data_IF_738154765595
#
_entry.id   IF_738154765595
#
_cell.length_a   1.000
_cell.length_b   1.000
_cell.length_c   1.000
_cell.angle_alpha   90.00
_cell.angle_beta   90.00
_cell.angle_gamma   90.00
#
_symmetry.space_group_name_H-M   'P 1'
#
loop_
_entity.id
_entity.type
_entity.pdbx_description
1 polymer ?
#
# COMPACT_ATOMS: atom_id res chain seq x y z
N UNK A 1 2.73 -3.95 -7.06
CA UNK A 1 2.86 -2.74 -6.31
C UNK A 1 3.14 -0.84 -6.85
N UNK A 2 2.02 -0.65 -7.27
CA UNK A 2 2.78 0.70 -8.25
C UNK A 2 3.51 1.65 -6.95
N UNK A 3 3.33 1.99 -5.66
CA UNK A 3 4.17 1.90 -4.97
C UNK A 3 6.06 1.60 -4.56
N UNK A 4 5.71 0.54 -4.51
CA UNK A 4 6.76 -0.66 -4.56
C UNK A 4 7.79 -0.39 -5.93
N UNK A 5 7.03 -0.28 -7.17
CA UNK A 5 8.22 0.37 -8.13
C UNK A 5 8.52 1.25 -8.27
N UNK A 6 7.73 2.58 -7.91
CA UNK A 6 8.34 3.99 -7.99
C UNK A 6 9.31 4.16 -6.53
N UNK A 7 9.24 3.83 -5.72
CA UNK A 7 10.04 3.62 -4.62
C UNK A 7 12.19 3.07 -5.01
N UNK A 8 11.70 1.89 -5.76
CA UNK A 8 12.81 1.20 -6.60
C UNK A 8 13.46 1.97 -8.08
N UNK A 9 12.59 2.42 -8.54
CA UNK A 9 12.61 3.21 -9.39
C UNK A 9 14.06 4.32 -9.08
N UNK A 10 13.28 5.29 -8.24
CA UNK A 10 13.87 6.25 -7.32
C UNK A 10 15.29 5.92 -6.83
N UNK A 11 15.33 4.69 -6.33
CA UNK A 11 16.68 3.97 -5.94
C UNK A 11 17.91 4.06 -6.71
N UNK A 12 17.33 3.39 -7.56
CA UNK A 12 18.00 3.01 -8.80
C UNK A 12 18.66 4.58 -9.22
N UNK A 13 17.92 5.76 -9.81
CA UNK A 13 18.13 6.87 -9.92
C UNK A 13 18.74 7.83 -9.36
N UNK A 14 18.47 7.47 -7.95
CA UNK A 14 19.24 8.86 -6.96
C UNK A 14 20.87 7.95 -6.41
N UNK A 15 21.52 6.70 -7.07
CA UNK A 15 22.65 6.15 -6.64
C UNK A 15 22.17 5.27 -5.01
N UNK A 16 20.58 4.72 -4.78
CA UNK A 16 20.27 4.67 -3.67
C UNK A 16 20.27 5.31 -2.24
N UNK A 17 20.73 6.37 -2.81
CA UNK A 17 20.34 7.84 -1.82
C UNK A 17 19.18 7.54 -1.36
N UNK A 18 18.80 6.97 0.36
CA UNK A 18 17.23 6.53 0.78
C UNK A 18 16.26 8.01 1.40
N UNK A 19 17.14 9.15 1.71
CA UNK A 19 16.83 10.55 1.63
C UNK A 19 15.86 11.36 0.51
N UNK A 20 16.61 10.69 -0.57
CA UNK A 20 16.04 11.41 -1.86
C UNK A 20 14.38 10.96 -1.96
N UNK A 21 14.44 9.69 -1.21
CA UNK A 21 13.11 8.45 -1.72
C UNK A 21 12.21 8.92 -0.68
N UNK A 22 12.24 9.84 0.17
CA UNK A 22 11.65 9.66 1.65
C UNK A 22 10.14 9.57 1.35
N UNK A 23 9.35 10.49 0.18
CA UNK A 23 8.23 10.37 -0.04
C UNK A 23 7.65 9.26 -0.13
N UNK A 24 8.81 8.39 -1.24
CA UNK A 24 8.22 7.23 -1.86
C UNK A 24 7.68 6.30 -1.00
N UNK A 25 8.63 6.38 0.30
CA UNK A 25 8.64 5.48 1.38
C UNK A 25 7.63 5.92 2.14
N UNK A 26 7.70 6.82 2.37
CA UNK A 26 6.01 7.26 2.84
C UNK A 26 4.85 6.55 2.39
N UNK A 27 4.69 6.89 1.22
CA UNK A 27 3.63 6.37 0.47
C UNK A 27 3.25 5.16 0.40
N UNK A 28 4.59 3.96 0.31
CA UNK A 28 4.40 2.70 0.81
C UNK A 28 4.14 2.41 1.82
N UNK A 29 4.52 3.14 3.15
CA UNK A 29 4.17 2.92 4.61
C UNK A 29 2.85 3.38 4.63
N UNK A 30 2.16 4.27 4.21
CA UNK A 30 0.60 4.53 4.24
C UNK A 30 -0.56 3.56 3.32
N UNK A 31 -0.15 3.26 2.50
CA UNK A 31 -0.35 2.06 1.59
C UNK A 31 -0.54 0.74 2.26
N UNK A 32 0.50 0.42 2.81
CA UNK A 32 0.53 -0.96 3.99
C UNK A 32 -0.14 -0.67 5.13
N UNK A 33 -0.27 0.79 5.87
CA UNK A 33 -1.34 0.87 7.10
C UNK A 33 -2.22 0.85 6.87
N UNK A 34 -2.80 1.38 5.60
CA UNK A 34 -3.93 1.23 5.60
C UNK A 34 -4.55 -0.53 4.82
N UNK A 35 -4.09 -0.88 4.22
CA UNK A 35 -4.67 -2.23 4.30
C UNK A 35 -4.46 -3.20 5.59
N UNK A 36 -3.54 -2.93 6.10
CA UNK A 36 -3.50 -3.67 7.30
C UNK A 36 -4.71 -3.30 8.50
N UNK A 37 -5.26 -2.49 8.12
CA UNK A 37 -6.19 -1.76 9.09
C UNK A 37 -7.39 -2.21 8.62
N UNK A 38 -7.54 -2.40 7.34
CA UNK A 38 -8.92 -2.98 6.52
C UNK A 38 -8.80 -4.36 6.85
N UNK A 39 -7.01 -5.32 6.61
CA UNK A 39 -7.20 -6.66 7.44
C UNK A 39 -7.96 -7.09 8.63
N UNK A 40 -7.53 -6.19 9.79
CA UNK A 40 -7.91 -6.22 10.98
C UNK A 40 -9.26 -6.63 11.23
N UNK A 41 -9.42 -5.25 10.26
CA UNK A 41 -10.99 -5.07 10.74
C UNK A 41 -12.26 -6.10 10.13
N UNK A 42 -11.59 -6.89 8.75
CA UNK A 42 -12.26 -7.73 8.93
C UNK A 42 -11.94 -9.13 9.36
N UNK A 43 -10.86 -9.17 10.12
CA UNK A 43 -10.58 -10.69 10.31
C UNK A 43 -11.55 -10.30 11.99
N UNK A 44 -11.66 -9.25 12.49
CA UNK A 44 -12.52 -8.81 13.46
C UNK A 44 -14.05 -9.26 13.62
N UNK A 45 -14.47 -9.49 12.37
CA UNK A 45 -15.55 -9.26 11.73
C UNK A 45 -15.98 -10.43 10.87
N UNK A 46 -14.72 -11.72 11.50
CA UNK A 46 -14.72 -13.21 10.76
C UNK A 46 -14.85 -13.29 9.46
N UNK A 47 -14.57 -12.07 8.64
CA UNK A 47 -14.33 -12.20 6.76
C UNK A 47 -13.47 -13.04 6.76
N UNK A 48 -13.22 -14.14 5.64
CA UNK A 48 -12.27 -14.55 5.30
C UNK A 48 -12.62 -14.54 3.41
N UNK A 49 -10.87 -14.29 2.61
CA UNK A 49 -10.14 -14.24 2.94
C UNK A 49 -10.04 -12.72 4.04
N UNK A 50 -9.41 -12.64 5.00
CA UNK A 50 -8.61 -11.39 6.01
C UNK A 50 -8.25 -9.99 4.87
N UNK A 51 -6.98 -10.63 4.05
CA UNK A 51 -7.01 -9.58 3.13
C UNK A 51 -7.87 -9.24 1.64
N UNK A 52 -8.40 -8.17 1.53
CA UNK A 52 -9.20 -8.35 0.70
C UNK A 52 -8.17 -8.53 -0.96
N UNK A 53 -9.35 -9.10 -1.81
CA UNK A 53 -9.15 -9.56 -3.38
C UNK A 53 -8.42 -8.39 -4.24
N UNK A 54 -7.98 -8.55 -5.57
CA UNK A 54 -7.29 -7.73 -6.48
C UNK A 54 -8.75 -6.43 -6.54
N UNK A 55 -10.09 -7.44 -6.64
CA UNK A 55 -11.42 -6.14 -7.16
C UNK A 55 -12.11 -5.69 -5.96
N UNK A 56 -12.03 -6.67 -4.84
CA UNK A 56 -12.52 -5.32 -3.64
C UNK A 56 -11.41 -4.30 -2.94
N UNK A 57 -10.09 -4.54 -3.43
CA UNK A 57 -9.54 -2.86 -3.23
C UNK A 57 -10.15 -2.25 -4.22
N UNK A 58 -10.31 -2.72 -6.07
CA UNK A 58 -10.51 -1.63 -6.86
C UNK A 58 -12.10 -0.68 -5.94
N UNK A 59 -12.58 -1.24 -5.54
CA UNK A 59 -14.49 -1.41 -5.23
C UNK A 59 -14.17 -0.47 -4.07
N UNK A 60 -13.21 -0.54 -3.31
CA UNK A 60 -12.75 -0.04 -1.94
C UNK A 60 -12.08 1.38 -2.23
N UNK A 61 -11.57 1.50 -3.54
CA UNK A 61 -10.84 2.94 -3.53
C UNK A 61 -11.59 3.43 -4.00
N UNK A 62 -12.45 3.01 -5.20
CA UNK A 62 -13.70 3.85 -6.13
C UNK A 62 -14.22 4.68 -5.51
N UNK A 63 -14.80 3.75 -4.30
CA UNK A 63 -15.78 4.32 -2.91
C UNK A 63 -15.42 5.39 -2.13
N UNK A 64 -14.05 5.58 -2.45
CA UNK A 64 -13.23 6.84 -1.51
C UNK A 64 -12.89 8.14 -2.62
N UNK A 65 -13.53 8.40 -3.19
CA UNK A 65 -13.53 9.31 -4.20
C UNK A 65 -15.15 10.20 -4.32
#
# INVERSE_FOLDING_TARGET
LKETDASRKCMDDNNYKKDMCTAYFLKYKSCRKFWHDIMMQRRRNGVRPEMPSAEERKKMLESMG
#
